data_IF_388822925106
#
_entry.id   IF_388822925106
#
_cell.length_a   1.000
_cell.length_b   1.000
_cell.length_c   1.000
_cell.angle_alpha   90.00
_cell.angle_beta   90.00
_cell.angle_gamma   90.00
#
_symmetry.space_group_name_H-M   'P 1'
#
loop_
_entity.id
_entity.type
_entity.pdbx_description
1 polymer ?
#
# COMPACT_ATOMS: atom_id res chain seq x y z
N UNK A 1 28.41 29.95 -56.09
CA UNK A 1 27.69 28.81 -56.18
C UNK A 1 28.54 27.90 -55.15
N UNK A 2 29.60 27.94 -55.29
CA UNK A 2 30.31 26.88 -54.72
C UNK A 2 30.63 27.63 -52.66
N UNK A 3 30.32 28.42 -52.26
CA UNK A 3 30.79 28.77 -51.01
C UNK A 3 29.39 28.81 -50.45
N UNK A 4 28.30 28.79 -50.99
CA UNK A 4 26.62 28.48 -50.55
C UNK A 4 27.09 26.90 -50.55
N UNK A 5 27.38 26.31 -50.97
CA UNK A 5 27.15 24.19 -50.68
C UNK A 5 28.09 24.30 -49.73
N UNK A 6 29.46 25.13 -49.75
CA UNK A 6 30.10 24.86 -48.62
C UNK A 6 29.55 24.89 -46.86
N UNK A 7 28.86 25.58 -47.15
CA UNK A 7 27.94 26.30 -45.67
C UNK A 7 26.56 25.84 -45.40
N UNK A 8 25.78 25.11 -46.74
CA UNK A 8 24.86 24.51 -46.65
C UNK A 8 25.28 22.47 -45.97
N UNK A 9 26.44 22.39 -46.31
CA UNK A 9 27.24 21.06 -46.11
C UNK A 9 28.04 21.29 -44.31
N UNK A 10 28.51 22.31 -44.23
CA UNK A 10 28.74 22.55 -42.82
C UNK A 10 27.88 22.80 -41.94
N UNK A 11 26.53 23.20 -41.67
CA UNK A 11 25.40 23.42 -41.34
C UNK A 11 24.93 22.10 -41.10
N UNK A 12 24.65 21.15 -42.33
CA UNK A 12 23.87 20.22 -42.01
C UNK A 12 25.04 18.97 -41.16
N UNK A 13 26.30 19.12 -41.48
CA UNK A 13 27.20 18.04 -40.71
C UNK A 13 27.39 18.62 -39.42
N UNK A 14 26.97 20.06 -38.51
CA UNK A 14 26.87 19.88 -37.08
C UNK A 14 25.27 19.86 -36.90
N UNK A 15 24.68 20.02 -37.50
CA UNK A 15 22.96 19.19 -36.99
C UNK A 15 22.95 17.59 -37.04
N UNK A 16 23.83 17.11 -37.64
CA UNK A 16 24.03 15.90 -37.60
C UNK A 16 24.58 14.73 -36.14
N UNK A 17 25.49 15.51 -35.67
CA UNK A 17 26.07 15.48 -34.72
C UNK A 17 25.70 15.93 -33.85
N UNK A 18 24.71 16.59 -33.42
CA UNK A 18 23.87 17.18 -32.14
C UNK A 18 22.57 16.54 -32.04
N UNK A 19 22.43 15.43 -32.58
CA UNK A 19 21.40 14.94 -31.77
C UNK A 19 21.52 14.34 -30.34
N UNK A 20 20.97 13.98 -29.38
CA UNK A 20 21.52 13.75 -28.12
C UNK A 20 20.92 12.44 -28.10
N UNK A 21 21.44 11.18 -28.57
CA UNK A 21 20.79 10.24 -27.98
C UNK A 21 20.08 10.32 -27.14
N UNK A 22 18.64 10.16 -27.62
CA UNK A 22 17.67 9.84 -26.42
C UNK A 22 17.77 8.20 -26.47
N UNK A 23 18.90 7.46 -25.58
CA UNK A 23 18.66 6.33 -24.81
C UNK A 23 17.05 6.22 -24.62
N UNK A 24 16.38 5.51 -25.34
CA UNK A 24 15.18 5.31 -23.95
C UNK A 24 15.75 4.42 -23.25
N UNK A 25 15.26 5.38 -21.87
CA UNK A 25 15.37 4.72 -21.02
C UNK A 25 14.02 3.26 -20.51
N UNK A 26 14.49 2.26 -21.25
CA UNK A 26 14.27 0.97 -21.14
C UNK A 26 15.04 0.77 -19.31
N UNK A 27 14.10 1.60 -18.91
CA UNK A 27 13.97 0.63 -17.47
C UNK A 27 12.81 0.04 -17.30
N UNK A 28 13.21 -1.50 -17.76
CA UNK A 28 12.30 -2.60 -17.98
C UNK A 28 12.30 -2.70 -16.71
N UNK A 29 11.15 -2.78 -15.84
CA UNK A 29 10.65 -3.54 -14.50
C UNK A 29 11.99 -4.04 -14.00
N UNK A 30 12.70 -3.29 -13.34
CA UNK A 30 13.93 -4.30 -12.61
C UNK A 30 12.74 -5.43 -11.43
N UNK A 31 12.53 -6.31 -11.61
CA UNK A 31 11.95 -7.75 -11.22
C UNK A 31 12.07 -6.86 -9.82
N UNK A 32 12.06 -6.54 -9.13
CA UNK A 32 12.34 -5.74 -7.46
C UNK A 32 12.29 -7.41 -6.95
N UNK A 33 13.65 -7.67 -6.89
CA UNK A 33 13.69 -8.99 -6.23
C UNK A 33 13.63 -8.94 -4.70
N UNK A 34 12.31 -9.03 -4.15
CA UNK A 34 11.86 -9.01 -3.54
C UNK A 34 12.51 -10.31 -2.47
N UNK A 35 13.93 -9.76 -2.50
CA UNK A 35 14.71 -10.65 -1.24
C UNK A 35 13.40 -10.27 -0.07
N UNK A 36 13.02 -11.41 0.21
CA UNK A 36 12.24 -11.57 1.50
C UNK A 36 13.17 -10.96 2.66
N UNK A 37 13.47 -10.23 2.88
CA UNK A 37 13.86 -9.58 4.36
C UNK A 37 12.75 -9.74 4.97
N UNK A 38 12.51 -10.89 5.63
CA UNK A 38 11.19 -10.88 6.75
C UNK A 38 10.99 -9.65 7.77
N UNK A 39 11.07 -8.53 7.57
CA UNK A 39 11.42 -7.58 8.83
C UNK A 39 9.87 -8.23 9.69
N UNK A 40 10.93 -8.96 10.65
CA UNK A 40 10.08 -9.56 11.87
C UNK A 40 9.75 -8.06 12.24
N UNK A 41 8.36 -8.53 11.84
CA UNK A 41 7.38 -7.11 13.03
C UNK A 41 7.65 -7.87 14.16
N UNK A 42 7.77 -7.01 15.14
CA UNK A 42 8.45 -7.37 16.66
C UNK A 42 6.72 -6.87 17.18
N UNK A 43 6.47 -7.90 17.63
CA UNK A 43 4.83 -7.54 18.61
C UNK A 43 5.27 -7.06 19.60
N UNK A 44 4.23 -5.83 19.24
CA UNK A 44 4.35 -4.47 20.32
C UNK A 44 3.62 -5.06 21.78
N UNK A 45 3.13 -6.35 22.08
CA UNK A 45 3.12 -7.18 23.10
C UNK A 45 3.42 -8.42 23.59
N UNK A 46 4.20 -8.72 24.51
CA UNK A 46 4.19 -10.58 24.72
C UNK A 46 3.37 -10.65 26.04
N UNK A 47 2.52 -11.44 25.24
CA UNK A 47 0.96 -12.24 25.90
C UNK A 47 1.85 -12.86 27.01
N UNK A 48 2.71 -13.66 27.41
CA UNK A 48 2.70 -14.14 28.79
C UNK A 48 2.80 -13.75 29.40
N UNK A 49 3.66 -12.44 29.48
CA UNK A 49 3.43 -11.44 30.59
C UNK A 49 2.49 -11.25 31.26
N UNK A 50 1.19 -10.87 30.68
CA UNK A 50 0.03 -10.53 31.24
C UNK A 50 -1.21 -11.62 31.94
N UNK A 51 -1.28 -11.13 33.10
CA UNK A 51 -1.36 -12.34 34.87
C UNK A 51 -2.99 -13.17 33.69
N UNK A 52 -3.68 -11.55 33.16
CA UNK A 52 -5.22 -11.65 32.65
C UNK A 52 -5.11 -12.56 31.70
N UNK A 53 -4.19 -12.98 30.76
CA UNK A 53 -4.24 -14.14 29.94
C UNK A 53 -3.58 -15.53 30.39
N UNK A 54 -3.43 -16.03 31.69
CA UNK A 54 -2.85 -17.05 32.27
C UNK A 54 -3.84 -18.17 32.77
N UNK A 55 -5.22 -17.79 32.33
CA UNK A 55 -6.25 -18.82 32.74
C UNK A 55 -7.02 -19.27 31.82
N UNK A 56 -7.66 -20.37 31.69
CA UNK A 56 -8.32 -21.25 30.52
C UNK A 56 -9.05 -19.79 29.80
N UNK A 57 -9.05 -20.05 28.57
CA UNK A 57 -9.96 -19.19 27.34
C UNK A 57 -10.17 -20.11 26.45
N UNK A 58 -11.30 -20.40 26.95
CA UNK A 58 -11.82 -21.55 25.64
C UNK A 58 -12.73 -21.31 24.57
N UNK A 59 -13.15 -19.94 24.43
CA UNK A 59 -13.55 -19.05 23.58
C UNK A 59 -12.73 -17.87 23.63
N UNK A 60 -13.11 -16.96 22.21
CA UNK A 60 -12.90 -15.78 21.74
C UNK A 60 -13.43 -14.75 22.71
N UNK A 61 -15.01 -14.71 23.22
CA UNK A 61 -15.62 -14.03 23.65
C UNK A 61 -14.67 -13.87 25.39
N UNK A 62 -14.10 -14.88 25.71
CA UNK A 62 -13.41 -14.92 27.36
C UNK A 62 -11.97 -14.14 26.71
N UNK A 63 -11.35 -14.34 25.73
CA UNK A 63 -10.10 -13.78 25.58
C UNK A 63 -10.56 -12.08 25.24
N UNK A 64 -11.35 -11.49 24.70
CA UNK A 64 -11.73 -10.41 24.57
C UNK A 64 -12.63 -9.52 25.79
N UNK A 65 -13.10 -10.48 26.84
CA UNK A 65 -13.28 -9.95 28.10
C UNK A 65 -11.83 -9.47 28.67
N UNK A 66 -10.62 -10.80 29.07
CA UNK A 66 -9.83 -10.34 29.23
C UNK A 66 -9.25 -9.08 28.54
N UNK A 67 -9.03 -9.19 27.14
CA UNK A 67 -8.05 -7.45 26.70
C UNK A 67 -9.33 -5.92 27.51
N UNK A 68 -10.41 -5.87 27.55
CA UNK A 68 -11.19 -5.27 27.89
C UNK A 68 -11.16 -4.60 29.68
N UNK A 69 -10.74 -5.45 30.06
CA UNK A 69 -9.77 -5.09 31.58
C UNK A 69 -9.05 -3.78 31.39
N UNK A 70 -8.42 -4.03 30.59
CA UNK A 70 -7.41 -2.52 30.44
C UNK A 70 -7.67 -1.70 29.25
N UNK A 71 -7.90 -2.05 28.06
CA UNK A 71 -8.56 -1.35 26.98
C UNK A 71 -10.15 -1.13 26.71
N UNK A 72 -10.82 -0.69 27.75
CA UNK A 72 -11.97 -0.45 28.42
C UNK A 72 -12.70 0.20 26.82
N UNK A 73 -12.27 1.32 26.41
CA UNK A 73 -12.98 1.53 24.60
C UNK A 73 -12.66 0.88 23.67
N UNK A 74 -12.06 0.24 23.49
CA UNK A 74 -11.42 -0.75 22.33
C UNK A 74 -12.44 -1.21 21.51
N UNK A 75 -13.45 -2.03 22.26
CA UNK A 75 -14.66 -2.58 21.75
C UNK A 75 -15.77 -1.37 21.00
N UNK A 76 -15.41 -0.32 21.83
CA UNK A 76 -16.64 0.64 21.22
C UNK A 76 -15.78 1.47 20.14
N UNK A 77 -15.20 1.43 20.14
CA UNK A 77 -13.78 2.29 18.83
C UNK A 77 -13.38 0.92 17.40
N UNK A 78 -13.54 -0.14 17.91
CA UNK A 78 -13.61 -0.81 16.88
C UNK A 78 -15.04 -1.14 16.00
N UNK A 79 -15.55 -1.17 17.01
CA UNK A 79 -17.37 -1.40 16.42
C UNK A 79 -17.52 -0.21 15.22
N UNK A 80 -17.08 0.88 15.87
CA UNK A 80 -17.45 2.18 15.03
C UNK A 80 -16.79 2.48 13.87
N UNK A 81 -15.57 0.84 13.37
CA UNK A 81 -14.57 1.14 12.25
C UNK A 81 -15.63 0.24 11.04
N UNK A 82 -14.90 0.36 9.84
CA UNK A 82 -15.29 -0.11 8.09
C UNK A 82 -14.74 -1.75 8.98
N UNK A 83 -13.59 -2.13 10.23
CA UNK A 83 -13.45 -3.21 9.82
C UNK A 83 -14.44 -4.61 10.86
N UNK A 84 -15.32 -3.85 11.32
CA UNK A 84 -16.05 -4.30 11.70
C UNK A 84 -17.95 -4.12 11.45
N UNK A 85 -18.07 -3.07 10.85
CA UNK A 85 -19.12 -2.76 10.03
C UNK A 85 -19.64 -3.29 8.81
N UNK A 86 -18.44 -3.60 8.08
CA UNK A 86 -17.94 -3.67 6.71
C UNK A 86 -18.57 -2.81 5.93
N UNK A 87 -19.07 -1.59 6.38
CA UNK A 87 -20.02 -0.43 5.75
C UNK A 87 -19.12 1.07 5.60
N UNK A 88 -19.07 1.19 4.75
CA UNK A 88 -18.15 2.80 4.56
C UNK A 88 -20.02 3.35 3.78
N UNK A 89 -19.90 4.75 4.29
CA UNK A 89 -20.98 5.89 3.38
C UNK A 89 -19.85 7.04 3.05
N UNK A 90 -19.78 7.38 1.49
CA UNK A 90 -18.65 8.98 1.69
C UNK A 90 -20.07 9.88 1.50
N UNK A 91 -19.24 11.17 1.74
CA UNK A 91 -19.71 12.28 1.95
C UNK A 91 -20.63 12.25 0.25
N UNK A 92 -21.58 12.76 0.06
CA UNK A 92 -22.45 12.66 -1.23
C UNK A 92 -22.79 11.73 -1.99
N UNK A 93 -22.84 10.36 -1.45
CA UNK A 93 -23.35 9.08 -2.15
C UNK A 93 -24.33 8.71 -1.13
N UNK A 94 -25.62 8.30 -2.03
CA UNK A 94 -27.01 7.88 -1.70
C UNK A 94 -26.89 6.80 -0.90
N UNK A 95 -26.11 5.90 -1.57
CA UNK A 95 -26.45 4.46 -0.68
C UNK A 95 -24.85 4.26 -0.16
N UNK A 96 -24.94 3.30 1.10
CA UNK A 96 -23.67 2.58 1.51
C UNK A 96 -22.90 1.32 0.67
N UNK A 97 -21.16 1.53 0.91
CA UNK A 97 -20.78 0.29 0.14
C UNK A 97 -19.87 0.08 1.16
N UNK A 98 -19.18 -1.90 1.04
CA UNK A 98 -18.77 -1.79 1.48
C UNK A 98 -18.58 -3.57 1.32
N UNK A 99 -18.06 -4.37 2.19
CA UNK A 99 -18.25 -6.46 2.27
C UNK A 99 -19.95 -6.01 2.18
N UNK A 100 -20.71 -5.79 3.18
CA UNK A 100 -21.86 -5.95 3.54
C UNK A 100 -22.46 -5.92 2.25
N UNK A 101 -22.59 -4.85 1.45
CA UNK A 101 -23.75 -4.07 0.63
C UNK A 101 -22.96 -4.38 -0.75
N UNK A 102 -21.42 -4.95 -1.09
CA UNK A 102 -20.59 -5.23 -2.26
C UNK A 102 -21.38 -6.33 -2.82
N UNK A 103 -22.14 -6.87 -4.12
CA UNK A 103 -21.83 -7.83 -5.01
C UNK A 103 -20.45 -7.69 -5.42
N UNK A 104 -19.96 -9.39 -6.12
CA UNK A 104 -18.88 -9.23 -6.76
C UNK A 104 -18.98 -11.00 -7.46
N UNK A 105 -17.69 -11.04 -8.18
CA UNK A 105 -17.84 -12.61 -9.07
C UNK A 105 -16.96 -13.21 -8.82
N UNK A 106 -16.87 -13.27 -7.36
CA UNK A 106 -15.34 -14.26 -6.92
C UNK A 106 -16.02 -15.46 -6.59
#
# INVERSE_FOLDING_TARGET
MKICLKLIVAIVLVFVFSLPSLAASGVAPEKAAITGKKIAVQPTADHRKFKQLKKGLERGPEVTKACLSCHTEAGKQVHDTIHWTWSKKKKGQLNKMGKAYTLNSF
#
